data_IF_137320104913
#
_entry.id   IF_137320104913
#
_cell.length_a   1.000
_cell.length_b   1.000
_cell.length_c   1.000
_cell.angle_alpha   90.00
_cell.angle_beta   90.00
_cell.angle_gamma   90.00
#
_symmetry.space_group_name_H-M   'P 1'
#
loop_
_entity.id
_entity.type
_entity.pdbx_description
1 polymer ?
#
# COMPACT_ATOMS: atom_id res chain seq x y z
N UNK A 1 -19.84 -2.55 -14.95
CA UNK A 1 -20.12 -3.30 -13.79
C UNK A 1 -19.73 -2.03 -12.92
N UNK A 2 -20.60 -1.62 -11.61
CA UNK A 2 -20.10 -0.69 -10.53
C UNK A 2 -19.11 -1.76 -9.51
N UNK A 3 -17.59 -0.85 -9.78
CA UNK A 3 -16.51 -1.09 -9.39
C UNK A 3 -16.97 -0.20 -7.66
N UNK A 4 -16.90 -1.22 -6.71
CA UNK A 4 -16.79 -0.92 -5.38
C UNK A 4 -15.82 0.02 -4.82
N UNK A 5 -16.13 1.34 -4.61
CA UNK A 5 -15.26 2.28 -4.15
C UNK A 5 -14.92 1.98 -3.20
N UNK A 6 -15.21 1.36 -1.91
CA UNK A 6 -14.77 1.08 -0.79
C UNK A 6 -13.44 0.18 -0.60
N UNK A 7 -13.29 -0.58 -1.66
CA UNK A 7 -12.11 -1.56 -2.07
C UNK A 7 -11.90 -2.67 -0.92
N UNK A 8 -13.46 -3.27 -0.86
CA UNK A 8 -13.56 -3.91 0.17
C UNK A 8 -14.00 -5.93 -0.62
N UNK A 9 -14.52 -5.06 -1.63
CA UNK A 9 -14.53 -5.96 -2.49
C UNK A 9 -14.06 -6.59 -4.02
N UNK A 10 -13.16 -7.46 -3.85
CA UNK A 10 -12.46 -7.99 -4.52
C UNK A 10 -13.13 -7.55 -6.50
N UNK A 11 -12.42 -7.14 -7.83
CA UNK A 11 -13.05 -7.28 -9.03
C UNK A 11 -13.74 -8.28 -9.53
N UNK A 12 -14.80 -8.21 -10.29
CA UNK A 12 -15.05 -9.98 -10.49
C UNK A 12 -13.96 -10.87 -11.32
N UNK A 13 -13.40 -11.94 -10.97
CA UNK A 13 -12.91 -13.00 -11.32
C UNK A 13 -11.25 -12.37 -10.91
N UNK A 14 -11.11 -11.90 -9.97
CA UNK A 14 -9.83 -11.28 -9.46
C UNK A 14 -9.67 -11.83 -8.00
N UNK A 15 -8.77 -13.07 -8.23
CA UNK A 15 -8.28 -13.51 -6.89
C UNK A 15 -7.02 -13.11 -6.31
N UNK A 16 -6.86 -12.37 -5.29
CA UNK A 16 -6.14 -11.99 -5.22
C UNK A 16 -5.42 -12.56 -3.72
N UNK A 17 -4.05 -13.12 -3.85
CA UNK A 17 -3.10 -13.22 -2.79
C UNK A 17 -2.46 -12.18 -2.01
N UNK A 18 -2.95 -12.51 -0.78
CA UNK A 18 -2.62 -11.37 0.42
C UNK A 18 -1.70 -12.72 1.24
N UNK A 19 -0.74 -12.18 1.49
CA UNK A 19 -0.20 -12.44 2.56
C UNK A 19 0.04 -11.72 3.83
N UNK A 20 -0.19 -12.10 5.11
CA UNK A 20 -0.32 -11.49 6.41
C UNK A 20 1.38 -11.33 7.09
N UNK A 21 2.07 -10.69 7.47
CA UNK A 21 2.95 -10.64 7.85
C UNK A 21 3.04 -9.66 9.60
N UNK A 22 4.36 -9.85 10.49
CA UNK A 22 4.49 -8.97 11.53
C UNK A 22 5.38 -7.50 10.95
N UNK A 23 5.48 -6.43 11.17
CA UNK A 23 6.00 -5.17 11.29
C UNK A 23 6.36 -5.08 12.85
N UNK A 24 7.89 -5.90 13.01
CA UNK A 24 8.00 -6.05 14.67
C UNK A 24 8.42 -4.58 15.10
N UNK A 25 9.16 -3.42 13.82
CA UNK A 25 9.52 -1.98 14.55
C UNK A 25 8.35 -0.94 14.61
N UNK A 26 7.49 -1.53 14.01
CA UNK A 26 6.00 -0.57 14.37
C UNK A 26 5.12 -1.32 15.43
N UNK A 27 5.53 -2.95 15.53
CA UNK A 27 4.77 -3.45 16.35
C UNK A 27 2.99 -3.72 16.27
N UNK A 28 3.24 -4.14 14.58
CA UNK A 28 1.07 -4.21 14.28
C UNK A 28 2.00 -5.43 12.70
N UNK A 29 0.72 -5.88 12.63
CA UNK A 29 0.60 -6.99 11.20
C UNK A 29 0.55 -6.00 10.32
N UNK A 30 0.95 -6.38 9.07
CA UNK A 30 0.72 -5.78 7.96
C UNK A 30 0.22 -6.92 6.69
N UNK A 31 -0.52 -6.40 5.82
CA UNK A 31 -1.36 -7.40 4.73
C UNK A 31 -0.45 -6.46 3.47
N UNK A 32 -0.62 -7.89 2.61
CA UNK A 32 0.47 -7.89 1.35
C UNK A 32 -0.60 -8.00 0.06
N UNK A 33 -0.52 -7.48 -0.97
CA UNK A 33 -1.12 -8.03 -2.25
C UNK A 33 0.12 -7.33 -3.43
N UNK A 34 0.28 -8.46 -4.41
CA UNK A 34 1.24 -8.15 -5.86
C UNK A 34 0.23 -7.90 -6.59
N UNK A 35 0.73 -6.32 -7.22
CA UNK A 35 -0.20 -5.57 -8.06
C UNK A 35 0.83 -4.99 -9.17
N UNK A 36 0.80 -5.39 -10.60
CA UNK A 36 1.70 -5.26 -11.72
C UNK A 36 3.24 -5.34 -11.46
N UNK A 37 3.27 -6.68 -10.17
CA UNK A 37 4.96 -6.85 -10.22
C UNK A 37 5.43 -5.61 -9.28
N UNK A 38 4.58 -4.58 -8.26
CA UNK A 38 4.86 -4.26 -7.09
C UNK A 38 3.84 -4.45 -6.13
N UNK A 39 4.55 -5.00 -5.03
CA UNK A 39 3.68 -5.56 -3.62
C UNK A 39 3.42 -4.06 -3.49
N UNK A 40 1.96 -4.01 -2.89
CA UNK A 40 1.68 -2.79 -2.20
C UNK A 40 0.82 -3.24 -0.53
N UNK A 41 1.17 -2.84 0.63
CA UNK A 41 0.68 -3.19 2.45
C UNK A 41 -0.11 -2.15 2.37
N UNK A 42 -0.71 -2.52 3.29
CA UNK A 42 -1.52 -1.70 4.52
C UNK A 42 -1.31 -2.58 5.60
N UNK A 43 -1.35 -1.62 6.68
CA UNK A 43 -1.00 -1.72 8.18
C UNK A 43 -2.48 -2.09 9.07
N UNK A 44 -2.28 -2.78 9.79
CA UNK A 44 -3.60 -3.40 10.63
C UNK A 44 -4.55 -2.75 11.24
N UNK A 45 -3.34 -1.76 12.24
CA UNK A 45 -3.97 -1.15 13.43
C UNK A 45 -4.63 0.31 13.32
N UNK A 46 -4.18 0.89 12.16
CA UNK A 46 -4.52 2.26 11.54
C UNK A 46 -4.50 1.99 10.44
N UNK A 47 -4.86 1.66 9.57
CA UNK A 47 -4.82 1.08 7.86
C UNK A 47 -4.22 1.65 7.09
N UNK A 48 -3.06 3.38 7.31
CA UNK A 48 -2.28 3.40 6.63
C UNK A 48 -2.24 2.31 5.78
N UNK A 49 -1.27 2.47 4.11
CA UNK A 49 -0.87 2.02 3.00
C UNK A 49 0.87 2.98 2.77
N UNK A 50 1.39 1.74 2.58
CA UNK A 50 2.68 2.11 1.95
C UNK A 50 2.32 2.89 0.76
N UNK A 51 2.41 4.43 0.62
CA UNK A 51 2.17 5.71 -0.57
C UNK A 51 3.31 5.82 -1.64
N UNK A 52 4.35 5.04 -1.27
CA UNK A 52 5.60 4.86 -2.41
C UNK A 52 5.31 3.69 -3.10
N UNK A 53 4.99 2.50 -2.70
CA UNK A 53 4.27 0.89 -3.56
C UNK A 53 3.35 1.81 -4.55
N UNK A 54 2.06 2.23 -3.82
CA UNK A 54 0.61 2.59 -3.96
C UNK A 54 0.98 3.32 -5.48
N UNK A 55 2.03 4.58 -5.41
CA UNK A 55 2.05 5.42 -6.33
C UNK A 55 2.97 4.52 -7.70
N UNK A 56 3.72 3.71 -7.07
CA UNK A 56 4.67 3.06 -8.21
C UNK A 56 4.27 2.01 -8.71
N UNK A 57 2.73 1.05 -8.10
CA UNK A 57 2.40 0.65 -8.74
C UNK A 57 1.14 1.59 -9.96
N UNK A 58 0.60 2.38 -9.22
CA UNK A 58 -0.18 3.49 -10.53
C UNK A 58 0.59 3.37 -11.68
N UNK A 59 1.99 3.21 -11.52
CA UNK A 59 2.94 4.17 -12.80
C UNK A 59 3.38 5.69 -12.62
N UNK A 60 3.37 5.94 -11.31
CA UNK A 60 3.74 7.60 -11.34
C UNK A 60 4.99 7.74 -11.15
N UNK A 61 5.53 9.11 -11.94
CA UNK A 61 7.23 8.92 -12.43
C UNK A 61 7.51 9.48 -10.84
N UNK A 62 8.89 8.88 -10.57
CA UNK A 62 9.82 9.55 -9.58
C UNK A 62 9.38 10.80 -8.54
N UNK A 63 9.86 11.87 -9.85
CA UNK A 63 9.77 13.47 -9.44
C UNK A 63 8.31 13.92 -8.90
N UNK A 64 7.32 12.85 -9.66
CA UNK A 64 5.77 13.21 -9.62
C UNK A 64 5.33 12.56 -7.98
N UNK A 65 5.64 11.22 -7.87
CA UNK A 65 5.54 10.60 -6.92
C UNK A 65 6.36 11.16 -5.39
N UNK A 66 7.08 12.08 -5.55
CA UNK A 66 8.17 12.82 -5.07
C UNK A 66 7.25 14.11 -4.22
N UNK A 67 6.54 14.88 -5.16
CA UNK A 67 6.06 15.46 -4.85
C UNK A 67 4.21 15.49 -3.72
N UNK A 68 3.78 14.48 -4.70
CA UNK A 68 2.28 13.85 -4.02
C UNK A 68 2.86 13.51 -2.83
N UNK A 69 4.04 12.52 -2.15
CA UNK A 69 4.32 11.80 -0.79
C UNK A 69 4.20 13.39 -0.09
N UNK A 70 5.30 14.25 -0.54
CA UNK A 70 5.59 16.11 0.20
C UNK A 70 4.42 16.69 0.63
N UNK A 71 3.32 16.59 -0.29
CA UNK A 71 2.03 17.42 -0.22
C UNK A 71 1.15 16.65 0.73
N UNK A 72 1.09 15.12 0.57
CA UNK A 72 0.22 14.57 1.88
C UNK A 72 0.48 14.80 3.25
N UNK A 73 -1.40 15.74 3.45
CA UNK A 73 -1.18 15.98 5.19
C UNK A 73 -0.96 14.87 6.10
N UNK A 74 -1.94 13.91 5.95
CA UNK A 74 -1.84 12.39 6.75
C UNK A 74 -0.73 11.73 6.45
N UNK A 75 0.86 11.62 6.59
CA UNK A 75 1.62 10.96 6.71
C UNK A 75 2.60 10.41 7.56
N UNK A 76 3.40 8.87 7.48
CA UNK A 76 4.18 8.43 8.69
C UNK A 76 5.13 8.41 7.84
N UNK A 77 6.33 8.60 7.86
CA UNK A 77 7.61 8.69 7.01
C UNK A 77 8.68 7.70 8.19
N UNK A 78 8.76 6.50 7.18
CA UNK A 78 9.60 5.50 7.43
C UNK A 78 10.68 5.43 6.37
N UNK A 79 11.74 5.19 6.91
CA UNK A 79 13.19 5.37 6.87
C UNK A 79 14.03 4.04 6.83
N UNK A 80 13.39 3.14 7.30
CA UNK A 80 13.91 1.48 7.50
C UNK A 80 12.71 0.85 7.63
N UNK A 81 12.75 -0.12 6.55
CA UNK A 81 11.35 -1.15 6.69
C UNK A 81 10.97 -2.06 7.93
N UNK A 82 10.05 -3.28 7.95
CA UNK A 82 9.27 -3.40 6.24
C UNK A 82 8.02 -3.09 6.53
N UNK A 83 7.09 -2.15 5.51
CA UNK A 83 5.81 -2.27 5.21
C UNK A 83 5.81 -2.87 3.91
N UNK A 84 6.83 -3.84 3.97
CA UNK A 84 7.37 -4.88 2.80
C UNK A 84 8.17 -3.59 1.90
N UNK A 85 8.85 -2.64 2.07
CA UNK A 85 9.96 -2.13 1.83
C UNK A 85 9.57 -1.41 0.66
#
# INVERSE_FOLDING_TARGET
MTFDHTGQIAPPGAEPRVTADLWEEEGTRYFQVEARGVCVARREDNHMINGTKLLSAAGITRSRRDGILKSEKTRHVVKTGPMYL
#
